data_IF_330583189842
#
_entry.id   IF_330583189842
#
_cell.length_a   1.000
_cell.length_b   1.000
_cell.length_c   1.000
_cell.angle_alpha   90.00
_cell.angle_beta   90.00
_cell.angle_gamma   90.00
#
_symmetry.space_group_name_H-M   'P 1'
#
loop_
_entity.id
_entity.type
_entity.pdbx_description
1 polymer ?
#
# COMPACT_ATOMS: atom_id res chain seq x y z
N UNK A 1 15.40 21.72 -5.68
CA UNK A 1 16.94 20.00 -6.25
C UNK A 1 17.61 19.68 -5.05
N UNK A 2 17.47 18.30 -4.78
CA UNK A 2 18.09 17.66 -3.62
C UNK A 2 19.32 17.19 -4.56
N UNK A 3 20.28 17.44 -3.76
CA UNK A 3 21.84 16.84 -4.09
C UNK A 3 22.48 15.91 -2.98
N UNK A 4 21.39 15.24 -2.01
CA UNK A 4 21.28 14.13 -1.79
C UNK A 4 22.02 12.85 -2.23
N UNK A 5 23.30 12.06 -1.79
CA UNK A 5 23.43 10.59 -2.88
C UNK A 5 22.64 9.70 -2.10
N UNK A 6 22.10 8.61 -3.18
CA UNK A 6 20.80 7.79 -2.60
C UNK A 6 21.31 7.20 -1.59
N UNK A 7 22.35 7.05 -1.36
CA UNK A 7 22.87 6.25 0.06
C UNK A 7 22.47 7.05 0.81
N UNK A 8 22.26 7.96 0.89
CA UNK A 8 22.48 9.11 2.28
C UNK A 8 20.94 9.72 2.70
N UNK A 9 20.43 9.20 1.48
CA UNK A 9 18.64 9.43 2.04
C UNK A 9 17.56 8.76 2.68
N UNK A 10 17.25 9.82 3.30
CA UNK A 10 15.83 9.17 4.17
C UNK A 10 14.86 8.14 3.54
N UNK A 11 14.05 7.57 4.20
CA UNK A 11 13.17 6.93 3.47
C UNK A 11 12.06 7.78 3.90
N UNK A 12 10.78 8.00 3.35
CA UNK A 12 9.46 8.25 3.35
C UNK A 12 8.58 7.42 3.95
N UNK A 13 8.03 8.36 5.08
CA UNK A 13 6.75 7.36 6.27
C UNK A 13 6.09 7.43 4.99
N UNK A 14 5.37 6.39 4.72
CA UNK A 14 3.91 5.47 4.51
C UNK A 14 3.24 4.63 5.47
N UNK A 15 1.49 4.62 4.92
CA UNK A 15 1.09 3.66 5.43
C UNK A 15 0.77 2.67 4.30
N UNK A 16 0.13 1.27 4.63
CA UNK A 16 0.03 0.52 3.77
C UNK A 16 -1.32 -0.08 4.19
N UNK A 17 -2.63 -0.25 3.42
CA UNK A 17 -3.71 -0.99 3.87
C UNK A 17 -4.10 -2.47 2.85
N UNK A 18 -3.92 -3.65 4.42
CA UNK A 18 -4.19 -5.15 3.73
C UNK A 18 -5.53 -5.02 4.00
N UNK A 19 -6.47 -4.72 2.99
CA UNK A 19 -7.84 -4.65 3.06
C UNK A 19 -8.31 -6.49 2.87
N UNK A 20 -9.01 -6.65 3.78
CA UNK A 20 -9.88 -7.42 3.25
C UNK A 20 -11.26 -7.97 3.25
N UNK A 21 -12.21 -8.14 2.33
CA UNK A 21 -13.13 -8.36 2.08
C UNK A 21 -13.55 -9.88 3.37
N UNK A 22 -15.31 -10.26 3.10
CA UNK A 22 -15.61 -11.14 4.09
C UNK A 22 -14.99 -12.52 3.64
N UNK A 23 -14.83 -12.59 2.40
CA UNK A 23 -14.06 -14.06 1.99
C UNK A 23 -12.78 -14.13 2.19
N UNK A 24 -11.95 -13.13 3.00
CA UNK A 24 -10.67 -12.91 3.62
C UNK A 24 -9.94 -12.93 2.19
N UNK A 25 -10.28 -12.17 0.90
CA UNK A 25 -9.75 -11.88 -0.37
C UNK A 25 -9.05 -10.04 -0.06
N UNK A 26 -8.06 -10.09 -0.89
CA UNK A 26 -7.40 -8.84 -0.82
C UNK A 26 -7.54 -8.13 -1.54
N UNK A 27 -7.93 -6.41 -1.34
CA UNK A 27 -8.00 -5.66 -2.01
C UNK A 27 -6.10 -5.20 -3.00
N UNK A 28 -6.57 -5.58 -4.29
CA UNK A 28 -5.30 -5.37 -5.17
C UNK A 28 -5.81 -4.02 -5.80
N UNK A 29 -5.04 -3.50 -6.42
CA UNK A 29 -5.14 -2.37 -7.61
C UNK A 29 -4.08 -2.56 -8.77
N UNK A 30 -4.28 -2.59 -9.65
CA UNK A 30 -3.09 -1.80 -10.62
C UNK A 30 -2.99 -0.29 -11.07
N UNK A 31 -1.66 -0.28 -10.56
CA UNK A 31 -1.05 1.56 -10.83
C UNK A 31 -1.52 1.61 -12.45
N UNK A 32 -1.96 3.01 -12.80
CA UNK A 32 -2.66 3.60 -13.48
C UNK A 32 -1.53 3.71 -14.87
N UNK A 33 0.06 3.92 -13.76
CA UNK A 33 1.17 4.69 -14.53
C UNK A 33 2.50 3.48 -14.53
N UNK A 34 1.64 2.22 -14.26
CA UNK A 34 2.52 0.90 -14.28
C UNK A 34 2.40 0.04 -15.55
N UNK A 35 3.33 0.35 -15.90
CA UNK A 35 3.44 -0.43 -17.50
C UNK A 35 3.69 -2.07 -17.58
N UNK A 36 4.11 -2.77 -16.46
CA UNK A 36 4.85 -3.91 -15.87
C UNK A 36 3.41 -4.33 -15.31
N UNK A 37 2.00 -4.29 -15.38
CA UNK A 37 0.76 -4.50 -15.21
C UNK A 37 0.99 -5.49 -13.29
N UNK A 38 1.83 -4.63 -12.62
CA UNK A 38 1.90 -5.55 -11.52
C UNK A 38 1.07 -4.52 -10.58
N UNK A 39 0.20 -5.62 -9.68
CA UNK A 39 -0.45 -5.32 -8.89
C UNK A 39 -0.11 -4.67 -7.08
N UNK A 40 -0.69 -4.22 -6.87
CA UNK A 40 -0.49 -3.78 -5.48
C UNK A 40 -1.44 -3.51 -4.40
N UNK A 41 -1.48 -3.27 -2.75
CA UNK A 41 -2.23 -2.37 -1.97
C UNK A 41 -2.01 -1.61 -1.73
N UNK A 42 -3.17 -1.05 -1.33
CA UNK A 42 -3.19 0.87 -1.59
C UNK A 42 -2.19 0.59 -0.28
N UNK A 43 -1.82 2.25 -0.64
CA UNK A 43 -0.52 2.79 0.38
C UNK A 43 -0.32 3.70 0.29
N UNK A 44 0.17 4.90 0.79
CA UNK A 44 0.36 6.51 0.65
C UNK A 44 0.91 7.22 2.36
N UNK A 45 1.73 8.28 1.55
CA UNK A 45 2.28 9.38 2.85
C UNK A 45 1.49 9.32 4.10
N UNK A 46 2.49 9.34 5.44
CA UNK A 46 1.35 10.07 6.64
C UNK A 46 1.37 11.59 6.11
N UNK A 47 0.51 12.12 6.88
CA UNK A 47 0.19 14.03 6.82
C UNK A 47 0.90 13.95 8.10
N UNK A 48 1.65 15.38 8.19
CA UNK A 48 2.06 15.67 9.94
C UNK A 48 0.81 15.78 10.88
N UNK A 49 1.35 15.19 11.68
CA UNK A 49 -0.13 14.95 12.77
C UNK A 49 -1.03 14.00 12.92
N UNK A 50 -1.14 13.14 11.83
CA UNK A 50 -1.99 11.96 11.46
C UNK A 50 -1.86 10.60 12.51
N UNK A 51 -2.30 9.84 13.10
CA UNK A 51 -2.08 8.87 13.69
C UNK A 51 -1.79 7.67 12.38
N UNK A 52 -1.52 6.53 12.72
CA UNK A 52 -1.83 5.64 11.49
C UNK A 52 -2.76 5.36 10.78
N UNK A 53 -3.79 5.40 12.09
CA UNK A 53 -5.17 4.78 11.25
C UNK A 53 -5.98 5.84 10.74
N UNK A 54 -5.71 6.98 10.91
CA UNK A 54 -6.13 8.18 10.67
C UNK A 54 -5.94 8.52 8.87
N UNK A 55 -4.19 8.07 8.56
CA UNK A 55 -3.40 8.17 7.55
C UNK A 55 -4.23 6.74 6.46
N UNK A 56 -4.22 5.79 7.03
CA UNK A 56 -4.98 4.59 6.19
C UNK A 56 -6.18 4.71 5.71
N UNK A 57 -7.18 5.47 6.83
CA UNK A 57 -8.58 5.95 6.54
C UNK A 57 -8.42 6.75 5.18
N UNK A 58 -7.72 8.11 5.78
CA UNK A 58 -7.92 8.74 4.47
C UNK A 58 -7.17 8.39 2.56
N UNK A 59 -5.86 7.77 3.47
CA UNK A 59 -5.68 7.03 1.92
C UNK A 59 -6.39 5.99 1.00
N UNK A 60 -7.12 5.50 1.76
CA UNK A 60 -8.60 4.66 1.73
C UNK A 60 -9.16 5.27 0.76
N UNK A 61 -9.48 6.67 1.48
CA UNK A 61 -10.75 7.44 0.58
C UNK A 61 -10.19 8.32 -0.67
N UNK A 62 -8.98 8.12 -0.42
CA UNK A 62 -8.62 9.08 -1.88
C UNK A 62 -8.61 8.03 -2.89
N UNK A 63 -8.00 6.80 -2.58
CA UNK A 63 -7.18 5.70 -3.63
C UNK A 63 -8.57 4.64 -3.85
N UNK A 64 -9.57 4.24 -3.07
CA UNK A 64 -10.65 3.44 -3.65
C UNK A 64 -12.20 4.04 -3.41
N UNK A 65 -12.49 5.25 -2.86
CA UNK A 65 -13.59 5.90 -2.51
C UNK A 65 -14.50 6.07 -1.61
N UNK A 66 -13.79 4.81 -0.74
CA UNK A 66 -14.48 4.57 0.52
C UNK A 66 -13.91 4.38 1.82
N UNK A 67 -14.56 5.10 3.06
CA UNK A 67 -13.65 4.70 4.33
C UNK A 67 -14.48 3.33 5.44
N UNK A 68 -14.89 2.42 4.39
CA UNK A 68 -16.32 1.50 5.20
C UNK A 68 -15.04 0.43 5.38
N UNK A 69 -14.55 0.38 6.84
CA UNK A 69 -13.64 -0.78 7.26
C UNK A 69 -13.43 -0.54 8.71
N UNK A 70 -12.68 -1.67 8.99
CA UNK A 70 -12.94 -1.73 10.59
C UNK A 70 -10.92 -2.73 10.82
N UNK A 71 -10.70 -1.75 11.69
CA UNK A 71 -9.24 -2.60 12.50
C UNK A 71 -9.09 -3.79 12.84
N UNK A 72 -8.41 -4.64 12.61
CA UNK A 72 -8.14 -5.99 12.66
C UNK A 72 -6.89 -6.18 13.43
N UNK A 73 -5.46 -6.00 12.81
CA UNK A 73 -4.59 -5.87 13.19
C UNK A 73 -3.30 -4.98 12.40
N UNK A 74 -2.86 -4.07 13.88
CA UNK A 74 -1.66 -3.78 13.11
C UNK A 74 -0.34 -4.59 13.35
N UNK A 75 0.49 -3.97 11.88
CA UNK A 75 1.94 -4.85 11.88
C UNK A 75 2.30 -3.61 12.89
N UNK A 76 3.25 -4.00 14.23
CA UNK A 76 3.98 -2.97 14.84
C UNK A 76 5.28 -2.06 14.06
N UNK A 77 6.12 -2.74 13.95
CA UNK A 77 7.24 -2.48 12.87
C UNK A 77 7.47 -1.73 11.64
N UNK A 78 8.23 -0.66 11.37
CA UNK A 78 8.38 -0.02 10.06
C UNK A 78 9.24 -1.24 8.97
N UNK A 79 8.45 -1.48 7.78
CA UNK A 79 8.81 -2.35 6.75
C UNK A 79 9.31 -1.33 6.10
N UNK A 80 10.91 -1.37 5.39
CA UNK A 80 11.24 -0.75 4.48
C UNK A 80 11.63 -1.63 3.11
N UNK A 81 11.39 -0.71 1.81
CA UNK A 81 12.18 -0.72 0.74
C UNK A 81 13.09 0.11 0.14
N UNK A 82 13.74 -0.03 -0.67
CA UNK A 82 14.40 0.55 -1.52
C UNK A 82 13.99 1.09 -2.83
N UNK A 83 13.75 1.91 -3.50
CA UNK A 83 13.12 1.99 -4.50
C UNK A 83 14.36 2.03 -5.67
N UNK A 84 14.62 1.60 -6.60
CA UNK A 84 15.62 1.45 -8.06
C UNK A 84 15.91 2.70 -7.92
N UNK A 85 17.21 3.31 -7.68
CA UNK A 85 18.12 4.30 -8.43
C UNK A 85 17.53 5.42 -9.25
N UNK A 86 17.52 4.71 -10.40
CA UNK A 86 16.83 5.60 -11.70
C UNK A 86 15.06 6.54 -11.23
N UNK A 87 14.68 5.46 -10.27
CA UNK A 87 13.20 6.02 -10.30
C UNK A 87 13.14 6.87 -8.99
N UNK A 88 14.11 6.51 -7.88
CA UNK A 88 13.61 7.27 -6.34
C UNK A 88 14.32 8.44 -7.14
N UNK A 89 15.17 8.97 -8.49
CA UNK A 89 15.38 10.14 -8.65
C UNK A 89 14.77 11.32 -9.04
N UNK A 90 13.67 10.39 -9.26
CA UNK A 90 12.59 11.15 -10.43
C UNK A 90 11.30 11.11 -9.34
N UNK A 91 11.13 10.49 -8.19
CA UNK A 91 10.11 10.56 -7.75
C UNK A 91 10.60 11.72 -6.52
N UNK A 92 9.44 12.43 -6.00
CA UNK A 92 9.75 13.50 -4.78
C UNK A 92 10.81 14.31 -5.34
N UNK A 93 11.01 14.66 -5.65
CA UNK A 93 12.63 15.45 -6.35
C UNK A 93 13.66 15.08 -5.72
N UNK A 94 14.06 13.74 -5.99
CA UNK A 94 15.00 12.82 -5.34
C UNK A 94 15.74 12.70 -3.82
N UNK A 95 14.60 13.38 -3.30
CA UNK A 95 14.22 13.34 -1.31
C UNK A 95 14.73 11.84 -0.74
N UNK A 96 14.49 10.85 -1.20
CA UNK A 96 13.90 9.72 -0.47
C UNK A 96 14.66 8.22 -1.72
N UNK A 97 15.00 7.27 -0.48
CA UNK A 97 15.80 6.04 -1.21
C UNK A 97 14.25 5.22 -1.43
N UNK A 98 13.57 5.43 -1.00
CA UNK A 98 12.60 4.34 -0.65
C UNK A 98 11.25 4.81 0.51
N UNK A 99 10.53 4.30 0.44
CA UNK A 99 9.49 3.96 1.90
C UNK A 99 9.83 3.32 2.50
N UNK A 100 9.58 4.03 4.19
CA UNK A 100 9.39 3.04 6.02
C UNK A 100 7.82 2.91 5.83
N UNK A 101 6.83 2.01 6.15
CA UNK A 101 5.46 1.85 6.06
C UNK A 101 5.18 0.89 7.14
N UNK A 102 4.32 1.94 7.90
CA UNK A 102 3.41 0.88 9.07
C UNK A 102 2.33 -0.05 8.31
N UNK A 103 2.40 -1.30 8.23
CA UNK A 103 0.74 -1.67 8.05
C UNK A 103 -0.14 -2.09 8.72
N UNK A 104 -1.21 -2.01 8.23
CA UNK A 104 -2.73 -1.66 8.69
C UNK A 104 -3.53 -2.90 8.07
N UNK A 105 -3.64 -4.47 8.71
CA UNK A 105 -5.05 -5.06 8.62
C UNK A 105 -6.58 -4.28 8.99
N UNK A 106 -7.10 -4.58 7.47
CA UNK A 106 -8.98 -3.90 7.74
C UNK A 106 -9.71 -4.88 7.31
N UNK A 107 -10.65 -4.68 7.84
CA UNK A 107 -11.56 -5.64 7.26
C UNK A 107 -12.77 -4.76 6.73
N UNK A 108 -13.53 -4.80 5.28
CA UNK A 108 -13.82 -4.45 4.37
C UNK A 108 -15.33 -4.49 4.88
N UNK A 109 -15.86 -3.15 5.19
CA UNK A 109 -17.65 -3.35 5.25
C UNK A 109 -18.72 -2.72 4.36
N UNK A 110 -18.11 -2.30 3.59
CA UNK A 110 -18.65 -1.49 2.61
C UNK A 110 -19.03 -3.10 1.63
N UNK A 111 -19.74 -2.59 0.18
CA UNK A 111 -20.16 -4.01 -0.79
C UNK A 111 -19.17 -3.20 -2.37
N UNK A 112 -19.02 -4.11 -2.71
CA UNK A 112 -18.21 -3.58 -4.41
C UNK A 112 -18.60 -2.50 -5.09
N UNK A 113 -19.76 -2.42 -4.67
CA UNK A 113 -20.95 -0.87 -5.63
C UNK A 113 -19.94 0.17 -4.78
N UNK A 114 -19.76 0.26 -3.64
CA UNK A 114 -19.32 1.48 -2.74
C UNK A 114 -17.51 1.70 -3.34
N UNK A 115 -16.82 0.63 -3.73
CA UNK A 115 -15.62 1.33 -4.59
C UNK A 115 -15.38 1.95 -5.66
N UNK A 116 -14.94 2.72 -5.30
CA UNK A 116 -14.60 3.63 -6.69
C UNK A 116 -13.47 3.84 -6.85
N UNK A 117 -12.15 3.55 -8.11
CA UNK A 117 -10.89 4.26 -8.13
C UNK A 117 -10.52 5.06 -9.11
N UNK A 118 -12.32 5.86 -9.29
CA UNK A 118 -11.96 6.55 -10.38
C UNK A 118 -12.11 8.41 -9.55
N UNK A 119 -10.51 8.48 -8.66
CA UNK A 119 -11.00 9.70 -7.72
C UNK A 119 -10.27 10.81 -7.97
N UNK A 120 -9.96 11.91 -7.76
CA UNK A 120 -9.72 13.12 -7.83
C UNK A 120 -8.40 12.55 -8.72
N UNK A 121 -7.45 11.65 -7.79
CA UNK A 121 -6.43 11.67 -7.87
C UNK A 121 -5.93 10.08 -8.23
N UNK A 122 -6.45 9.78 -9.56
CA UNK A 122 -6.86 8.08 -9.63
C UNK A 122 -5.10 7.52 -9.77
N UNK A 123 -5.31 6.98 -8.59
CA UNK A 123 -3.88 5.36 -8.36
C UNK A 123 -4.06 4.30 -9.32
N UNK A 124 -5.50 3.87 -9.41
CA UNK A 124 -5.35 2.68 -10.42
C UNK A 124 -6.31 2.68 -11.23
N UNK A 125 -6.31 1.76 -12.51
CA UNK A 125 -7.14 1.35 -13.47
C UNK A 125 -7.37 0.23 -13.14
N UNK A 126 -8.19 -0.38 -12.71
CA UNK A 126 -8.15 -1.87 -12.45
C UNK A 126 -7.65 -2.28 -10.84
N UNK A 127 -8.86 -2.91 -10.46
CA UNK A 127 -9.44 -3.20 -9.17
C UNK A 127 -10.01 -5.18 -9.04
N UNK A 128 -9.27 -5.81 -8.05
CA UNK A 128 -10.05 -6.61 -7.82
C UNK A 128 -9.63 -7.67 -6.26
N UNK A 129 -10.23 -8.12 -6.08
CA UNK A 129 -10.36 -9.05 -5.00
C UNK A 129 -9.43 -10.43 -5.51
N UNK A 130 -8.29 -10.19 -4.90
CA UNK A 130 -7.22 -11.58 -4.85
C UNK A 130 -7.11 -12.67 -3.36
N UNK A 131 -6.61 -13.76 -3.89
CA UNK A 131 -6.26 -14.50 -2.60
C UNK A 131 -4.62 -13.55 -2.63
N UNK A 132 -4.85 -13.58 -0.86
CA UNK A 132 -3.50 -12.81 -0.55
C UNK A 132 -2.01 -13.62 -1.10
N UNK A 133 -1.83 -14.45 -0.93
CA UNK A 133 -0.33 -15.34 -1.36
C UNK A 133 -0.15 -15.22 -2.86
N UNK A 134 -1.15 -14.78 -3.71
CA UNK A 134 -1.15 -14.53 -5.09
C UNK A 134 -0.30 -13.38 -5.14
N UNK A 135 -0.76 -12.17 -4.69
CA UNK A 135 -0.32 -10.97 -4.75
C UNK A 135 1.35 -10.93 -4.68
N UNK A 136 1.62 -12.04 -4.20
CA UNK A 136 3.26 -11.39 -4.05
C UNK A 136 4.15 -11.71 -4.76
N UNK A 137 3.19 -12.29 -6.10
CA UNK A 137 3.66 -12.70 -7.25
C UNK A 137 3.44 -11.57 -8.65
N UNK A 138 1.89 -10.81 -8.29
CA UNK A 138 1.90 -9.84 -9.49
C UNK A 138 2.62 -8.46 -8.82
N UNK A 139 3.22 -8.62 -7.76
CA UNK A 139 3.28 -7.39 -7.10
C UNK A 139 5.08 -7.26 -7.76
N UNK A 140 5.37 -5.31 -8.02
CA UNK A 140 6.88 -5.52 -8.79
C UNK A 140 7.82 -5.65 -7.79
N UNK A 141 8.94 -6.25 -8.05
CA UNK A 141 9.70 -6.98 -7.18
C UNK A 141 10.19 -6.52 -5.66
N UNK A 142 10.62 -5.37 -5.92
CA UNK A 142 11.41 -4.62 -5.13
C UNK A 142 10.21 -4.29 -3.64
N UNK A 143 8.76 -4.62 -3.83
CA UNK A 143 7.46 -4.40 -2.95
C UNK A 143 7.78 -6.33 -2.41
N UNK A 144 8.21 -7.32 -3.25
CA UNK A 144 7.79 -8.27 -2.84
C UNK A 144 7.96 -9.19 -1.02
N UNK A 145 9.16 -8.32 -0.99
CA UNK A 145 10.28 -9.04 0.11
C UNK A 145 8.78 -8.08 1.13
N UNK A 146 8.89 -7.20 1.41
CA UNK A 146 7.38 -6.37 1.92
C UNK A 146 6.29 -7.35 2.36
N UNK A 147 5.82 -7.47 1.14
CA UNK A 147 3.63 -8.31 1.00
C UNK A 147 4.57 -10.02 1.49
N UNK A 148 6.12 -10.51 0.98
CA UNK A 148 5.77 -12.03 2.34
C UNK A 148 5.97 -11.84 3.47
N UNK A 149 6.67 -10.95 4.06
CA UNK A 149 6.55 -10.48 5.56
C UNK A 149 4.89 -10.04 6.17
N UNK A 150 4.37 -9.34 5.70
CA UNK A 150 2.75 -9.53 5.80
C UNK A 150 1.90 -10.44 5.66
N UNK A 151 2.20 -11.55 4.59
CA UNK A 151 1.68 -12.72 4.25
C UNK A 151 1.93 -13.55 5.91
N UNK A 152 3.00 -12.97 6.18
CA UNK A 152 3.44 -14.36 7.60
C UNK A 152 3.17 -13.21 9.19
N UNK A 153 3.10 -12.17 9.02
CA UNK A 153 2.36 -11.27 9.51
C UNK A 153 0.86 -11.17 10.06
N UNK A 154 0.32 -11.47 9.25
CA UNK A 154 -1.17 -11.77 9.05
C UNK A 154 -1.72 -13.28 8.96
N UNK A 155 -0.81 -14.01 8.93
CA UNK A 155 -1.74 -15.56 8.60
C UNK A 155 -2.71 -15.70 9.11
N UNK A 156 -2.46 -15.39 10.74
CA UNK A 156 -3.90 -15.74 10.98
C UNK A 156 -5.44 -15.25 11.21
N UNK A 157 -5.16 -14.41 10.11
CA UNK A 157 -6.70 -13.39 9.58
C UNK A 157 -6.66 -14.05 8.15
N UNK A 158 -5.25 -14.76 7.25
CA UNK A 158 -5.78 -15.08 6.14
C UNK A 158 -6.14 -16.76 6.18
N UNK A 159 -5.39 -17.52 7.00
CA UNK A 159 -6.08 -18.68 6.89
C UNK A 159 -6.69 -19.43 8.28
N UNK A 160 -7.58 -18.38 8.97
CA UNK A 160 -8.70 -18.50 9.26
C UNK A 160 -9.79 -19.06 9.43
#
# INVERSE_FOLDING_TARGET
>A
MTDIPYADRPYRPCVGIFLLNADNLLFAGRRIDNRAEAWQMPQGGIDHGETVMEACLREMGEEIGTRQAELLQEHDEWLHYDIPQPLADRLWHGRYRGQKQRWVALRYTGTDADINIETAEPEFCEWRWIAPRELVDLAVPFKRDVYQTLMYSFSGLIEG
#
